data_IF_637907446255
#
_entry.id   IF_637907446255
#
_cell.length_a   1.000
_cell.length_b   1.000
_cell.length_c   1.000
_cell.angle_alpha   90.00
_cell.angle_beta   90.00
_cell.angle_gamma   90.00
#
_symmetry.space_group_name_H-M   'P 1'
#
loop_
_entity.id
_entity.type
_entity.pdbx_description
1 polymer ?
#
# COMPACT_ATOMS: atom_id res chain seq x y z
N UNK A 1 -4.96 -37.94 -12.07
CA UNK A 1 -6.28 -37.42 -12.01
C UNK A 1 -6.32 -35.78 -12.41
N UNK A 2 -7.11 -35.02 -12.98
CA UNK A 2 -7.17 -33.86 -13.38
C UNK A 2 -8.54 -33.48 -11.91
N UNK A 3 -8.06 -32.47 -10.96
CA UNK A 3 -9.61 -32.05 -10.31
C UNK A 3 -10.10 -31.30 -11.35
N UNK A 4 -11.76 -31.15 -11.08
CA UNK A 4 -12.29 -30.14 -11.52
C UNK A 4 -11.98 -28.48 -11.57
N UNK A 5 -12.26 -27.76 -12.69
CA UNK A 5 -11.09 -26.79 -12.72
C UNK A 5 -12.95 -25.64 -11.94
N UNK A 6 -12.29 -25.15 -11.00
CA UNK A 6 -13.60 -24.23 -10.43
C UNK A 6 -14.06 -23.10 -10.84
N UNK A 7 -15.33 -23.29 -11.93
CA UNK A 7 -15.57 -22.43 -12.37
C UNK A 7 -16.45 -21.06 -11.92
N UNK A 8 -15.60 -20.22 -11.30
CA UNK A 8 -16.24 -18.88 -10.53
C UNK A 8 -17.65 -18.37 -11.37
N UNK A 9 -17.44 -18.10 -12.50
CA UNK A 9 -18.65 -17.72 -13.50
C UNK A 9 -19.83 -18.53 -13.57
N UNK A 10 -19.91 -19.79 -12.68
CA UNK A 10 -21.23 -20.53 -12.51
C UNK A 10 -21.96 -20.46 -11.53
N UNK A 11 -21.48 -19.91 -10.59
CA UNK A 11 -21.05 -19.94 -8.98
C UNK A 11 -21.87 -18.39 -8.93
N UNK A 12 -21.28 -17.37 -9.43
CA UNK A 12 -21.75 -15.95 -8.83
C UNK A 12 -23.17 -15.97 -9.76
N UNK A 13 -24.24 -16.66 -9.81
CA UNK A 13 -25.55 -15.83 -10.00
C UNK A 13 -25.69 -14.58 -9.85
N UNK A 14 -27.14 -13.76 -10.69
CA UNK A 14 -27.07 -12.24 -9.99
C UNK A 14 -27.67 -11.61 -9.53
N UNK A 15 -27.99 -12.28 -8.30
CA UNK A 15 -28.37 -11.99 -6.83
C UNK A 15 -27.68 -12.71 -6.23
N UNK A 16 -26.19 -12.22 -5.94
CA UNK A 16 -25.60 -12.75 -4.59
C UNK A 16 -24.80 -11.51 -3.57
N UNK A 17 -24.78 -11.10 -2.72
CA UNK A 17 -24.93 -10.55 -1.44
C UNK A 17 -23.26 -9.86 -1.57
N UNK A 18 -22.65 -10.03 -2.38
CA UNK A 18 -21.40 -9.55 -2.74
C UNK A 18 -21.57 -7.92 -3.69
N UNK A 19 -22.90 -7.83 -4.42
CA UNK A 19 -23.41 -6.25 -4.77
C UNK A 19 -23.38 -5.84 -3.58
N UNK A 20 -23.40 -6.30 -2.56
CA UNK A 20 -23.65 -4.98 -1.13
C UNK A 20 -22.51 -4.60 -0.43
N UNK A 21 -21.32 -5.18 -0.73
CA UNK A 21 -20.53 -4.95 -0.14
C UNK A 21 -19.79 -3.14 -0.35
N UNK A 22 -20.75 -2.28 0.31
CA UNK A 22 -20.37 -0.86 0.19
C UNK A 22 -19.06 -0.28 1.25
N UNK A 23 -18.26 -0.74 0.63
CA UNK A 23 -16.63 -0.06 1.24
C UNK A 23 -17.03 1.02 1.96
N UNK A 24 -16.44 1.58 3.00
CA UNK A 24 -16.02 3.05 3.19
C UNK A 24 -15.24 3.32 2.14
N UNK A 25 -15.09 4.46 1.24
CA UNK A 25 -14.57 5.57 0.71
C UNK A 25 -13.02 5.22 0.69
N UNK A 26 -12.79 4.34 -0.43
CA UNK A 26 -11.20 4.04 -1.27
C UNK A 26 -10.69 4.87 -2.33
N UNK A 27 -9.92 5.73 -1.45
CA UNK A 27 -9.65 6.95 -2.48
C UNK A 27 -8.75 6.37 -3.27
N UNK A 28 -8.63 7.13 -4.72
CA UNK A 28 -7.73 6.39 -5.71
C UNK A 28 -6.68 6.67 -5.41
N UNK A 29 -6.45 8.07 -4.92
CA UNK A 29 -4.87 8.49 -4.25
C UNK A 29 -4.66 9.24 -3.45
N UNK A 30 -3.55 9.35 -2.91
CA UNK A 30 -3.63 10.16 -1.05
C UNK A 30 -3.95 11.26 -1.75
N UNK A 31 -3.63 11.87 -2.60
CA UNK A 31 -4.19 13.54 -2.73
C UNK A 31 -5.49 13.44 -2.83
N UNK A 32 -6.44 12.08 -3.47
CA UNK A 32 -7.82 12.73 -3.62
C UNK A 32 -8.78 12.13 -2.17
N UNK A 33 -8.13 11.94 -1.12
CA UNK A 33 -7.71 11.63 0.17
C UNK A 33 -7.93 13.10 0.76
N UNK A 34 -6.65 13.45 1.09
CA UNK A 34 -6.88 14.63 0.69
C UNK A 34 -7.52 15.93 0.58
N UNK A 35 -8.15 15.56 -0.31
CA UNK A 35 -8.72 16.67 -1.25
C UNK A 35 -10.33 16.53 -0.39
N UNK A 36 -10.46 15.09 -0.42
CA UNK A 36 -11.90 14.63 0.40
C UNK A 36 -12.12 15.00 1.55
N UNK A 37 -11.24 15.04 2.95
CA UNK A 37 -11.31 15.54 3.88
C UNK A 37 -11.20 16.55 3.87
N UNK A 38 -10.54 17.43 2.99
CA UNK A 38 -10.59 19.54 3.15
C UNK A 38 -11.99 19.34 2.84
N UNK A 39 -12.68 19.01 1.90
CA UNK A 39 -14.32 19.69 1.32
C UNK A 39 -14.90 18.69 2.30
N UNK A 40 -15.15 17.12 3.43
CA UNK A 40 -15.67 17.64 4.91
C UNK A 40 -15.50 18.31 5.52
N UNK A 41 -14.33 19.31 5.59
CA UNK A 41 -14.08 20.10 7.09
C UNK A 41 -13.29 19.46 7.99
N UNK A 42 -13.06 18.11 7.33
CA UNK A 42 -11.94 18.04 8.23
C UNK A 42 -10.26 18.11 7.85
N UNK A 43 -9.53 17.94 8.96
CA UNK A 43 -8.13 17.93 8.96
C UNK A 43 -7.14 16.65 8.27
N UNK A 44 -5.90 16.38 8.40
CA UNK A 44 -5.53 15.01 7.83
C UNK A 44 -3.65 14.97 8.50
N UNK A 45 -3.28 13.91 8.74
CA UNK A 45 -2.10 14.03 9.46
C UNK A 45 -1.24 14.55 8.13
N UNK A 46 0.32 15.67 8.63
CA UNK A 46 1.19 16.14 8.23
C UNK A 46 2.53 15.94 8.83
N UNK A 47 4.07 15.74 8.38
CA UNK A 47 4.91 16.01 8.75
C UNK A 47 5.46 17.55 8.49
N UNK A 48 5.72 18.11 9.69
CA UNK A 48 6.52 19.50 9.46
C UNK A 48 8.20 19.89 9.58
N UNK A 49 8.80 20.50 8.97
CA UNK A 49 10.29 20.97 9.04
C UNK A 49 10.65 22.04 8.79
N UNK A 50 11.75 22.59 9.18
CA UNK A 50 12.16 23.31 8.95
C UNK A 50 13.88 23.61 8.85
N UNK A 51 14.49 23.33 7.72
CA UNK A 51 15.81 22.93 7.61
C UNK A 51 17.14 24.56 7.94
N UNK A 52 16.18 25.74 7.88
CA UNK A 52 17.01 27.03 8.00
C UNK A 52 15.85 27.98 8.73
N UNK A 53 16.06 28.95 9.63
CA UNK A 53 15.47 29.88 10.14
C UNK A 53 16.22 30.99 10.30
N UNK A 54 16.31 31.50 8.99
CA UNK A 54 17.19 33.25 8.72
C UNK A 54 16.44 33.90 9.41
N UNK A 55 15.01 34.01 9.18
CA UNK A 55 14.11 34.97 9.55
C UNK A 55 13.42 35.40 10.64
N UNK A 56 13.90 34.10 11.90
CA UNK A 56 13.04 33.84 13.18
C UNK A 56 11.28 33.49 12.81
N UNK A 57 11.39 33.58 11.91
CA UNK A 57 9.91 33.39 11.65
C UNK A 57 9.35 31.80 10.36
N UNK A 58 10.47 31.13 10.20
CA UNK A 58 10.40 29.85 9.66
C UNK A 58 9.40 29.39 9.72
N UNK A 59 9.18 28.71 11.33
CA UNK A 59 8.31 27.63 11.91
C UNK A 59 6.68 28.28 12.18
N UNK A 60 6.19 29.49 11.88
CA UNK A 60 5.08 30.09 11.75
C UNK A 60 4.74 30.20 10.47
N UNK A 61 6.02 30.16 10.14
CA UNK A 61 5.38 29.82 8.26
C UNK A 61 4.80 28.74 7.93
N UNK A 62 5.48 27.18 8.33
CA UNK A 62 5.44 26.49 8.56
C UNK A 62 3.92 25.77 9.02
N UNK A 63 3.69 26.46 10.28
CA UNK A 63 2.47 25.73 10.97
C UNK A 63 1.49 26.96 10.08
N UNK A 64 1.57 27.80 9.56
CA UNK A 64 0.73 28.68 8.99
C UNK A 64 0.03 28.06 7.53
N UNK A 65 1.14 27.47 6.73
CA UNK A 65 0.61 27.12 5.26
C UNK A 65 0.17 25.43 5.58
N UNK A 66 0.68 24.98 7.19
CA UNK A 66 -0.48 23.53 7.65
C UNK A 66 -1.69 23.82 7.47
N UNK A 67 -2.06 25.31 8.27
CA UNK A 67 -3.30 25.50 8.85
C UNK A 67 -4.08 25.96 7.37
N UNK A 68 -3.63 26.25 6.70
CA UNK A 68 -4.27 27.09 5.32
C UNK A 68 -4.50 25.77 4.37
N UNK A 69 -3.61 25.02 4.42
CA UNK A 69 -4.03 23.86 3.28
C UNK A 69 -5.39 22.44 4.49
N UNK A 70 -5.23 23.21 5.44
CA UNK A 70 -6.27 22.18 6.17
C UNK A 70 -5.78 21.30 6.64
N UNK A 71 -4.11 21.27 6.85
CA UNK A 71 -4.03 19.67 7.42
C UNK A 71 -4.15 19.95 9.33
N UNK A 72 -4.05 20.99 9.71
CA UNK A 72 -4.34 21.41 11.38
C UNK A 72 -5.47 22.48 11.69
N UNK A 73 -6.09 22.47 12.68
CA UNK A 73 -6.42 23.53 12.78
C UNK A 73 -7.86 22.81 12.53
N UNK A 74 -7.98 21.63 12.25
CA UNK A 74 -9.62 20.74 11.99
C UNK A 74 -9.41 19.54 12.73
N UNK A 75 -10.69 18.65 13.05
CA UNK A 75 -11.01 17.46 13.40
C UNK A 75 -9.73 16.79 12.41
N UNK A 76 -9.37 15.70 13.30
CA UNK A 76 -8.06 14.78 12.86
C UNK A 76 -6.85 15.37 12.08
N UNK A 77 -6.87 16.69 12.06
CA UNK A 77 -5.65 17.43 11.86
C UNK A 77 -4.43 17.43 12.15
N UNK A 78 -3.48 16.39 12.53
CA UNK A 78 -2.43 16.56 13.46
C UNK A 78 -0.71 17.03 12.66
N UNK A 79 -0.02 17.46 12.86
CA UNK A 79 1.19 18.19 12.49
C UNK A 79 2.23 17.26 13.22
N UNK A 80 3.03 16.39 12.86
CA UNK A 80 4.28 15.66 13.41
C UNK A 80 5.56 16.57 12.61
N UNK A 81 6.71 16.79 14.31
CA UNK A 81 7.55 17.72 13.24
C UNK A 81 8.93 16.58 13.65
N UNK A 82 9.16 17.63 12.15
CA UNK A 82 10.59 16.17 11.59
C UNK A 82 11.65 17.43 10.96
N UNK A 83 12.64 16.61 10.45
CA UNK A 83 13.61 17.00 9.44
C UNK A 83 13.05 16.57 8.13
N UNK A 84 14.43 17.61 7.41
CA UNK A 84 14.40 17.18 5.62
C UNK A 84 15.01 15.60 5.67
N UNK A 85 15.71 15.23 6.49
CA UNK A 85 16.40 13.93 6.21
C UNK A 85 15.85 13.03 7.14
N UNK A 86 14.95 13.11 7.99
CA UNK A 86 14.17 12.16 8.61
C UNK A 86 12.66 11.71 7.60
N UNK A 87 12.70 12.79 7.07
CA UNK A 87 11.36 12.76 5.96
C UNK A 87 11.87 11.75 5.10
N UNK A 88 12.80 12.17 3.98
CA UNK A 88 13.47 11.98 2.87
C UNK A 88 13.58 10.06 3.45
N UNK A 89 14.66 10.26 4.45
CA UNK A 89 14.65 8.31 4.62
C UNK A 89 13.16 7.78 5.08
N UNK A 90 12.03 8.13 5.66
CA UNK A 90 11.13 7.61 5.97
C UNK A 90 10.29 7.58 5.09
N UNK A 91 9.93 8.36 3.76
CA UNK A 91 9.84 7.84 2.69
C UNK A 91 10.01 7.34 1.82
N UNK A 92 11.04 7.21 0.97
CA UNK A 92 11.53 6.45 0.68
C UNK A 92 12.46 4.97 0.78
N UNK A 93 12.43 4.84 2.25
CA UNK A 93 12.63 3.18 2.58
C UNK A 93 11.60 2.69 2.71
N UNK A 94 10.10 3.39 3.16
CA UNK A 94 8.85 2.72 3.01
C UNK A 94 8.63 2.44 1.90
N UNK A 95 8.84 3.03 0.65
CA UNK A 95 8.71 2.65 -0.81
C UNK A 95 9.63 1.83 -1.26
N UNK A 96 10.83 1.59 -0.75
CA UNK A 96 12.00 0.90 -1.69
C UNK A 96 11.74 -0.42 -0.35
N UNK A 97 11.23 -0.59 0.60
CA UNK A 97 11.17 -1.89 1.11
C UNK A 97 9.41 -2.85 1.84
N UNK A 98 8.89 -1.82 2.24
CA UNK A 98 7.55 -2.48 3.06
C UNK A 98 6.56 -2.62 1.61
N UNK A 99 6.78 -1.81 0.97
CA UNK A 99 5.85 -1.74 -0.44
C UNK A 99 6.15 -3.01 -1.42
N UNK A 100 7.50 -3.14 -2.05
CA UNK A 100 8.25 -3.81 -2.67
C UNK A 100 8.24 -5.20 -2.06
N UNK A 101 8.22 -5.20 -0.29
CA UNK A 101 7.93 -6.47 0.09
C UNK A 101 6.46 -7.49 -0.14
N UNK A 102 5.81 -6.21 -0.42
CA UNK A 102 4.26 -6.69 -0.05
C UNK A 102 4.17 -7.18 -1.54
N UNK A 103 4.13 -6.40 -2.37
CA UNK A 103 4.54 -7.19 -3.98
C UNK A 103 4.96 -8.64 -3.94
N UNK A 104 6.31 -8.88 -3.45
CA UNK A 104 7.01 -9.57 -3.67
C UNK A 104 6.63 -11.04 -2.92
N UNK A 105 5.48 -10.61 -2.09
CA UNK A 105 4.86 -11.77 -1.17
C UNK A 105 3.22 -12.16 -1.92
N UNK A 106 2.96 -11.15 -2.39
CA UNK A 106 1.77 -11.88 -3.19
C UNK A 106 2.34 -12.19 -4.41
N UNK A 107 3.21 -11.83 -5.13
CA UNK A 107 3.64 -12.69 -6.35
C UNK A 107 3.99 -14.12 -5.85
N UNK A 108 4.99 -13.95 -4.83
CA UNK A 108 5.23 -15.78 -4.62
C UNK A 108 4.25 -16.59 -4.50
N UNK A 109 3.18 -16.16 -3.32
CA UNK A 109 2.32 -16.38 -3.26
C UNK A 109 1.38 -16.82 -4.36
N UNK A 110 1.09 -16.18 -5.09
CA UNK A 110 0.19 -16.51 -6.14
C UNK A 110 0.92 -17.13 -7.19
N UNK A 111 2.02 -17.45 -7.63
CA UNK A 111 3.21 -18.43 -8.10
C UNK A 111 2.72 -19.39 -7.05
N UNK A 112 3.34 -19.54 -6.18
CA UNK A 112 3.01 -21.12 -5.45
C UNK A 112 2.06 -21.83 -5.36
N UNK A 113 0.83 -20.91 -4.80
CA UNK A 113 -0.55 -21.23 -5.06
C UNK A 113 -1.28 -21.92 -6.33
N UNK A 114 -0.95 -21.07 -7.37
CA UNK A 114 -1.47 -21.59 -8.84
C UNK A 114 -0.88 -22.66 -9.29
N UNK A 115 0.72 -22.98 -9.02
CA UNK A 115 1.39 -23.96 -9.50
C UNK A 115 1.70 -25.05 -9.27
N UNK A 116 1.70 -24.96 -7.68
CA UNK A 116 1.98 -26.23 -6.94
C UNK A 116 0.74 -26.92 -6.65
N UNK A 117 -0.28 -25.77 -6.15
CA UNK A 117 -1.49 -26.39 -5.53
C UNK A 117 -2.38 -26.10 -6.41
N UNK A 118 -2.66 -25.51 -7.63
CA UNK A 118 -3.37 -25.77 -8.55
C UNK A 118 -5.20 -24.87 -8.85
N UNK A 119 -4.76 -23.49 -7.62
CA UNK A 119 -5.53 -23.19 -7.31
C UNK A 119 -5.81 -22.34 -8.32
N UNK A 120 -7.14 -21.27 -8.59
CA UNK A 120 -7.59 -20.60 -9.71
C UNK A 120 -7.13 -19.43 -9.43
N UNK A 121 -6.42 -18.66 -10.44
CA UNK A 121 -5.52 -17.86 -10.08
C UNK A 121 -6.64 -16.46 -9.46
N UNK A 122 -7.89 -16.58 -10.20
CA UNK A 122 -8.81 -15.56 -9.59
C UNK A 122 -8.90 -15.58 -7.98
N UNK A 123 -9.11 -16.90 -7.70
CA UNK A 123 -9.45 -16.96 -6.18
C UNK A 123 -8.41 -16.47 -5.28
N UNK A 124 -7.24 -16.77 -5.97
CA UNK A 124 -6.04 -16.14 -5.45
C UNK A 124 -6.39 -14.55 -5.18
N UNK A 125 -6.90 -13.86 -6.15
CA UNK A 125 -6.34 -12.29 -6.37
C UNK A 125 -7.43 -12.11 -5.44
N UNK A 126 -8.95 -12.75 -5.33
CA UNK A 126 -10.17 -11.97 -4.48
C UNK A 126 -9.03 -12.27 -2.98
N UNK A 127 -9.04 -13.51 -2.61
CA UNK A 127 -8.19 -13.83 -1.12
C UNK A 127 -7.43 -12.88 -0.69
N UNK A 128 -6.04 -12.33 -1.87
CA UNK A 128 -5.06 -11.32 -1.34
C UNK A 128 -5.31 -9.97 -1.13
N UNK A 129 -6.44 -8.99 -1.96
CA UNK A 129 -6.69 -7.89 -2.17
C UNK A 129 -8.23 -7.68 -2.82
N UNK A 130 -8.56 -8.29 -3.51
CA UNK A 130 -9.74 -7.92 -4.50
C UNK A 130 -10.84 -8.21 -3.64
N UNK A 131 -10.85 -8.94 -2.38
CA UNK A 131 -12.06 -8.21 -1.42
C UNK A 131 -12.24 -7.40 -0.89
N UNK A 132 -11.04 -6.24 -1.08
CA UNK A 132 -11.16 -5.15 0.17
C UNK A 132 -11.02 -5.58 1.40
N UNK A 133 -10.77 -6.77 2.23
CA UNK A 133 -10.66 -7.50 3.63
C UNK A 133 -9.12 -6.71 3.93
N UNK A 134 -7.71 -7.03 2.73
CA UNK A 134 -6.53 -5.87 3.41
C UNK A 134 -7.07 -4.70 3.60
N UNK A 135 -7.48 -4.00 2.63
CA UNK A 135 -7.84 -2.27 3.03
C UNK A 135 -8.18 -2.03 4.35
N UNK A 136 -9.28 -2.80 4.66
CA UNK A 136 -10.15 -2.69 6.38
C UNK A 136 -8.95 -3.25 7.02
N UNK A 137 -7.87 -4.04 7.09
CA UNK A 137 -7.04 -4.69 7.88
C UNK A 137 -6.67 -3.34 8.48
N UNK A 138 -6.14 -2.77 7.06
CA UNK A 138 -5.32 -1.07 7.06
C UNK A 138 -5.86 -0.19 7.77
N UNK A 139 -7.29 -0.14 7.76
CA UNK A 139 -8.49 1.26 8.37
C UNK A 139 -8.14 0.94 10.13
N UNK A 140 -8.60 -0.74 10.38
CA UNK A 140 -7.86 -1.35 11.95
C UNK A 140 -6.27 -0.77 12.42
N UNK A 141 -5.69 -1.07 11.67
CA UNK A 141 -4.32 -0.35 11.77
C UNK A 141 -4.06 0.81 12.46
N UNK A 142 -4.24 2.00 11.64
CA UNK A 142 -5.02 2.76 11.57
C UNK A 142 -5.46 3.73 13.09
N UNK A 143 -6.66 2.87 13.57
CA UNK A 143 -7.25 3.08 14.53
C UNK A 143 -7.12 2.65 15.99
N UNK A 144 -6.79 0.93 15.67
CA UNK A 144 -6.23 0.20 16.76
C UNK A 144 -5.20 0.27 17.14
N UNK A 145 -4.14 0.36 16.23
CA UNK A 145 -2.84 -0.29 15.83
C UNK A 145 -2.48 -1.32 15.07
N UNK A 146 -1.09 -1.80 14.92
CA UNK A 146 -0.83 -3.10 14.27
C UNK A 146 -1.11 -4.18 14.49
N UNK A 147 -0.73 -4.40 16.33
CA UNK A 147 -1.47 -5.78 16.78
C UNK A 147 -2.57 -6.00 17.30
N UNK A 148 -2.69 -4.56 17.71
CA UNK A 148 -4.18 -4.83 18.80
C UNK A 148 -5.40 -5.35 17.90
N UNK A 149 -5.25 -4.80 16.51
CA UNK A 149 -6.16 -4.52 15.17
C UNK A 149 -6.28 -6.46 15.34
N UNK A 150 -5.51 -7.06 15.70
CA UNK A 150 -6.05 -8.64 15.63
C UNK A 150 -6.85 -9.80 16.45
N UNK A 151 -7.23 -8.83 17.53
CA UNK A 151 -8.32 -8.72 17.88
C UNK A 151 -9.72 -9.27 17.68
N UNK A 152 -9.74 -8.51 16.33
CA UNK A 152 -11.00 -8.83 14.70
C UNK A 152 -11.03 -9.81 14.21
N UNK A 153 -9.79 -10.37 14.76
CA UNK A 153 -8.98 -11.45 13.65
C UNK A 153 -9.62 -13.49 14.27
N UNK A 154 -9.87 -14.28 13.49
CA UNK A 154 -10.16 -15.88 14.08
C UNK A 154 -9.10 -15.88 15.27
N UNK A 155 -9.00 -16.53 16.01
CA UNK A 155 -7.60 -17.10 17.16
C UNK A 155 -6.79 -18.14 16.28
N UNK A 156 -7.15 -18.63 15.23
CA UNK A 156 -6.42 -18.96 13.99
C UNK A 156 -5.32 -18.03 13.20
N UNK A 157 -5.77 -17.33 12.55
CA UNK A 157 -5.32 -16.07 12.50
C UNK A 157 -4.33 -15.46 12.50
N UNK A 158 -4.73 -15.32 14.27
CA UNK A 158 -4.24 -14.59 15.09
C UNK A 158 -2.90 -15.35 15.66
N UNK A 159 -3.11 -16.85 15.86
CA UNK A 159 -1.89 -17.65 16.27
C UNK A 159 -1.15 -17.64 14.78
N UNK A 160 -1.61 -17.41 13.54
CA UNK A 160 -0.56 -17.85 12.39
C UNK A 160 0.28 -16.42 12.37
N UNK A 161 -0.16 -15.22 12.75
CA UNK A 161 0.40 -13.86 12.45
C UNK A 161 1.33 -14.04 13.45
N UNK A 162 0.88 -13.93 14.89
CA UNK A 162 1.90 -13.98 16.03
C UNK A 162 3.23 -15.03 15.83
N UNK A 163 3.24 -16.09 15.82
CA UNK A 163 3.89 -17.04 15.54
C UNK A 163 4.62 -17.34 14.25
N UNK A 164 4.55 -17.00 13.33
CA UNK A 164 5.29 -16.86 11.59
C UNK A 164 6.03 -15.63 11.81
N UNK A 165 5.42 -14.44 12.34
CA UNK A 165 6.09 -13.07 11.98
C UNK A 165 7.76 -13.39 12.27
N UNK A 166 8.11 -13.77 13.08
CA UNK A 166 9.51 -14.05 13.47
C UNK A 166 10.57 -14.64 12.84
N UNK A 167 9.78 -15.40 12.02
CA UNK A 167 10.57 -16.40 10.67
C UNK A 167 11.51 -15.38 9.56
N UNK A 168 10.22 -14.37 9.11
CA UNK A 168 10.68 -13.57 8.32
C UNK A 168 11.35 -12.29 8.96
N UNK A 169 11.88 -12.31 10.25
CA UNK A 169 12.21 -10.61 10.51
C UNK A 169 13.28 -10.39 10.00
N UNK A 170 14.62 -11.54 10.44
CA UNK A 170 15.85 -10.91 9.91
C UNK A 170 16.73 -10.74 8.50
N UNK A 171 15.05 -11.29 7.78
CA UNK A 171 15.79 -11.15 6.31
C UNK A 171 14.74 -9.63 6.14
N UNK A 172 13.72 -9.19 6.67
CA UNK A 172 13.11 -8.04 6.30
C UNK A 172 13.75 -7.33 6.74
N UNK A 173 14.84 -7.22 8.05
CA UNK A 173 15.40 -6.28 8.46
C UNK A 173 16.86 -5.84 8.23
N UNK A 174 17.42 -6.75 7.46
CA UNK A 174 18.63 -6.54 6.33
C UNK A 174 18.48 -6.01 5.08
N UNK A 175 16.95 -6.57 4.55
CA UNK A 175 16.68 -5.62 3.15
C UNK A 175 16.44 -4.12 3.91
N UNK A 176 15.81 -4.09 4.58
CA UNK A 176 15.86 -2.34 4.92
C UNK A 176 17.22 -1.54 5.43
N UNK A 177 18.03 -2.43 5.98
CA UNK A 177 19.37 -1.81 6.24
C UNK A 177 19.98 -1.67 5.29
N UNK A 178 20.10 -2.57 4.27
CA UNK A 178 20.69 -2.30 2.63
C UNK A 178 19.72 -0.94 2.02
N UNK A 179 18.66 -1.27 1.88
CA UNK A 179 18.23 0.02 1.32
C UNK A 179 18.42 1.25 1.97
N UNK A 180 18.63 1.38 3.17
CA UNK A 180 18.57 2.81 4.06
C UNK A 180 20.02 3.46 3.65
N UNK A 181 20.47 1.97 3.31
CA UNK A 181 22.37 2.61 3.27
C UNK A 181 22.87 3.82 2.06
N UNK A 182 22.13 2.67 1.07
CA UNK A 182 21.75 3.25 -0.32
C UNK A 182 21.13 4.78 -0.66
N UNK A 183 19.48 4.92 0.96
CA UNK A 183 18.76 6.38 0.24
C UNK A 183 20.01 7.29 1.14
N UNK A 184 21.00 6.71 2.50
CA UNK A 184 21.98 7.63 3.09
C UNK A 184 22.98 8.35 2.47
N UNK A 185 23.44 7.55 1.48
CA UNK A 185 24.31 7.53 0.82
C UNK A 185 24.16 8.47 -0.44
N UNK A 186 23.03 8.90 -0.67
CA UNK A 186 22.36 9.17 -1.82
C UNK A 186 23.12 8.36 -3.26
N UNK A 187 22.72 7.24 -3.14
CA UNK A 187 23.07 5.96 -4.43
C UNK A 187 21.82 5.81 -5.25
N UNK A 188 20.96 5.98 -4.63
CA UNK A 188 19.31 5.78 -5.46
C UNK A 188 19.19 7.30 -5.94
N UNK A 189 19.44 8.23 -5.38
CA UNK A 189 19.30 9.83 -5.33
C UNK A 189 20.41 10.03 -6.88
N UNK A 190 21.20 9.35 -7.25
CA UNK A 190 21.90 9.18 -8.49
C UNK A 190 21.44 8.38 -9.46
N UNK A 191 21.03 7.26 -8.85
CA UNK A 191 20.33 6.31 -9.79
C UNK A 191 19.14 6.83 -10.16
N UNK A 192 18.49 7.81 -9.52
CA UNK A 192 16.76 8.00 -9.94
C UNK A 192 17.06 9.61 -10.87
N UNK A 193 18.04 10.10 -10.60
CA UNK A 193 18.34 11.05 -11.40
C UNK A 193 18.78 11.06 -13.27
N UNK A 194 19.87 9.69 -12.88
CA UNK A 194 19.75 9.26 -14.42
C UNK A 194 19.22 8.80 -14.97
N UNK A 195 18.08 7.87 -14.35
CA UNK A 195 16.91 7.42 -14.86
C UNK A 195 16.08 8.52 -15.67
N UNK A 196 15.65 9.55 -14.83
CA UNK A 196 15.16 10.57 -15.38
C UNK A 196 15.54 10.89 -16.16
N UNK A 197 16.92 11.44 -16.64
CA UNK A 197 17.80 12.05 -17.94
C UNK A 197 17.78 11.19 -18.46
N UNK A 198 17.67 9.63 -18.73
CA UNK A 198 17.44 8.63 -19.98
C UNK A 198 16.13 8.56 -20.09
N UNK A 199 14.89 9.34 -20.02
CA UNK A 199 13.83 9.49 -20.00
C UNK A 199 12.95 8.18 -19.82
N UNK A 200 13.48 7.61 -18.56
CA UNK A 200 12.54 6.67 -17.70
C UNK A 200 12.64 5.47 -18.32
N UNK A 201 13.81 4.71 -18.88
CA UNK A 201 13.26 3.41 -19.51
C UNK A 201 13.71 2.17 -18.91
N UNK A 202 13.87 2.28 -18.08
CA UNK A 202 14.42 1.04 -17.05
C UNK A 202 12.80 1.02 -16.25
N UNK A 203 12.05 2.22 -15.94
CA UNK A 203 11.00 2.38 -15.42
C UNK A 203 9.75 1.99 -16.22
N UNK A 204 9.54 2.48 -17.63
CA UNK A 204 8.95 1.96 -18.43
C UNK A 204 8.81 0.09 -18.92
N UNK A 205 10.29 -0.01 -18.54
CA UNK A 205 10.38 -1.62 -19.09
C UNK A 205 9.35 -2.48 -17.78
N UNK A 206 9.88 -1.60 -16.38
CA UNK A 206 9.36 -2.63 -15.36
C UNK A 206 7.62 -2.49 -15.44
N UNK A 207 7.12 -1.57 -15.78
CA UNK A 207 5.65 -1.12 -15.77
C UNK A 207 5.57 -2.37 -16.90
N UNK A 208 5.77 -2.49 -18.37
CA UNK A 208 5.26 -3.54 -18.96
C UNK A 208 5.51 -4.70 -18.50
N UNK A 209 6.62 -5.04 -17.69
CA UNK A 209 6.95 -6.10 -17.21
C UNK A 209 6.23 -7.00 -16.44
N UNK A 210 5.52 -5.93 -15.32
CA UNK A 210 4.69 -6.57 -14.35
C UNK A 210 3.13 -6.16 -14.58
N UNK A 211 2.61 -5.52 -15.63
CA UNK A 211 1.40 -5.40 -15.93
C UNK A 211 0.79 -6.49 -17.25
N UNK A 212 2.00 -7.05 -17.56
CA UNK A 212 2.19 -8.37 -18.31
C UNK A 212 2.49 -9.34 -17.82
N UNK A 213 2.30 -9.62 -16.74
CA UNK A 213 2.56 -10.68 -15.57
C UNK A 213 1.12 -11.55 -15.96
N UNK A 214 0.83 -12.71 -15.74
CA UNK A 214 0.03 -13.97 -15.48
C UNK A 214 -1.12 -13.29 -14.36
N UNK A 215 -0.44 -12.89 -13.20
CA UNK A 215 -1.42 -12.35 -12.11
C UNK A 215 -1.75 -10.88 -12.37
N UNK A 216 -1.45 -9.93 -13.23
CA UNK A 216 -2.04 -8.70 -13.67
C UNK A 216 -3.33 -8.92 -14.64
N UNK A 217 -2.73 -10.21 -15.88
CA UNK A 217 -3.71 -10.83 -16.70
C UNK A 217 -5.50 -11.29 -16.34
N UNK A 218 -4.66 -12.21 -14.81
CA UNK A 218 -5.96 -13.01 -14.09
C UNK A 218 -6.73 -12.17 -12.99
N UNK A 219 -6.00 -10.83 -12.98
CA UNK A 219 -6.64 -9.42 -12.34
C UNK A 219 -7.67 -8.86 -12.97
N UNK A 220 -7.48 -8.82 -14.08
CA UNK A 220 -8.26 -7.92 -15.11
C UNK A 220 -9.07 -8.85 -15.00
N UNK A 221 -9.23 -10.56 -15.80
CA UNK A 221 -10.64 -11.66 -15.81
C UNK A 221 -11.19 -11.05 -14.13
N UNK A 222 -10.61 -11.02 -13.34
CA UNK A 222 -11.45 -11.54 -12.03
C UNK A 222 -12.37 -10.13 -12.03
N UNK A 223 -11.71 -8.83 -12.28
CA UNK A 223 -12.00 -7.48 -12.58
C UNK A 223 -13.79 -7.73 -13.49
N UNK A 224 -13.69 -8.00 -14.54
CA UNK A 224 -14.40 -8.32 -15.31
C UNK A 224 -15.43 -9.09 -14.68
N UNK A 225 -15.61 -10.30 -14.19
CA UNK A 225 -16.18 -10.82 -13.64
C UNK A 225 -16.90 -10.75 -12.37
N UNK A 226 -15.83 -9.56 -11.59
CA UNK A 226 -16.67 -8.73 -10.25
C UNK A 226 -17.20 -7.43 -10.87
N UNK A 227 -17.82 -6.92 -12.22
CA UNK A 227 -17.93 -5.83 -12.80
C UNK A 227 -17.21 -4.45 -12.66
N UNK A 228 -16.30 -4.87 -12.22
CA UNK A 228 -15.40 -3.79 -11.82
C UNK A 228 -14.98 -2.80 -12.92
N UNK A 229 -15.02 -3.33 -13.92
CA UNK A 229 -15.00 -2.32 -15.02
C UNK A 229 -14.16 -1.03 -15.05
N UNK A 230 -12.98 -0.59 -15.09
CA UNK A 230 -12.80 1.21 -14.72
C UNK A 230 -12.47 1.28 -16.20
N UNK A 231 -13.15 1.79 -16.83
CA UNK A 231 -13.34 2.96 -18.15
C UNK A 231 -12.20 4.28 -17.94
#
# INVERSE_FOLDING_TARGET
MQKPRYNLRRNLGRNHPFSQLSFPHFYKSQVEGIVTLHKQGKGYPVLIGVANDYSGKAWDYAIGIASAIGAIGKEGGVAVRSSFEEEALLDLLSEHTWAPLLVATMKAYFDVVTEKYGVSPEAVILELYASGELGEIGMAMAEYGLFEQLKFHSTTSQYGHLSRAEKYYDIVKRICEEEAEKIQNGEFAREWTLEQIAGKVVLNSLWKKFTNSKMSMSEKELYEILGRKKD
#
